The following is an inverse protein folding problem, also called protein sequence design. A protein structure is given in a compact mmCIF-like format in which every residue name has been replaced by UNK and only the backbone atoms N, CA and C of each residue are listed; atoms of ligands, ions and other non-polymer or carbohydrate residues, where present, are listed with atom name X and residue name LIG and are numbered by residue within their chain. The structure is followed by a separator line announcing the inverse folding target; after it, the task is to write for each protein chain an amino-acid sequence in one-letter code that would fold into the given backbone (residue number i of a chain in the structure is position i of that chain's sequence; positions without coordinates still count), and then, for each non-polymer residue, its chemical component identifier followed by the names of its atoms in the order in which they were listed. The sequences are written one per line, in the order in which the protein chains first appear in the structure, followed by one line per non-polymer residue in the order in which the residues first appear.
data_IF_568405694906
#
_entry.id   IF_568405694906
#
_cell.length_a   1.000
_cell.length_b   1.000
_cell.length_c   1.000
_cell.angle_alpha   90.00
_cell.angle_beta   90.00
_cell.angle_gamma   90.00
#
_symmetry.space_group_name_H-M   'P 1'
#
loop_
_entity.id
_entity.type
_entity.pdbx_description
1 polymer ?
#
# COMPACT_ATOMS: atom_id res chain seq x y z
N UNK A 1 12.80 -42.76 -7.33
CA UNK A 1 13.38 -41.04 -6.97
C UNK A 1 11.89 -40.00 -7.19
N UNK A 2 10.84 -40.92 -6.40
CA UNK A 2 9.42 -40.18 -7.14
C UNK A 2 9.64 -38.59 -6.14
N UNK A 3 9.33 -37.89 -7.28
CA UNK A 3 9.69 -36.35 -7.04
C UNK A 3 8.08 -36.13 -6.78
N UNK A 4 8.01 -36.08 -5.36
CA UNK A 4 6.25 -35.31 -4.92
C UNK A 4 6.63 -33.94 -5.62
N UNK A 5 5.71 -34.00 -6.16
CA UNK A 5 5.27 -32.52 -7.12
C UNK A 5 4.17 -32.17 -5.94
N UNK A 6 5.09 -31.20 -5.03
CA UNK A 6 3.47 -30.18 -3.86
C UNK A 6 2.98 -29.94 -4.93
N UNK A 7 1.21 -29.99 -4.29
CA UNK A 7 0.37 -28.95 -4.74
C UNK A 7 0.36 -27.95 -4.23
N UNK A 8 0.89 -26.58 -5.12
CA UNK A 8 0.97 -25.48 -4.68
C UNK A 8 -0.92 -24.84 -5.05
N UNK A 9 -1.48 -25.15 -4.31
CA UNK A 9 -2.92 -24.35 -3.84
C UNK A 9 -2.51 -23.32 -4.77
N UNK A 10 -3.38 -23.08 -6.22
CA UNK A 10 -3.17 -21.91 -6.78
C UNK A 10 -3.96 -20.22 -6.04
N UNK A 11 -3.19 -19.94 -5.41
CA UNK A 11 -3.19 -19.13 -4.39
C UNK A 11 -3.54 -17.81 -5.57
N UNK A 12 -4.52 -17.74 -6.07
CA UNK A 12 -5.27 -16.95 -6.60
C UNK A 12 -5.01 -15.56 -6.41
N UNK A 13 -4.46 -14.12 -6.53
CA UNK A 13 -4.33 -12.89 -6.15
C UNK A 13 -5.77 -12.19 -6.13
N UNK A 14 -6.28 -11.55 -5.03
CA UNK A 14 -7.39 -10.81 -5.24
C UNK A 14 -7.48 -9.89 -4.05
N UNK A 15 -7.88 -8.21 -5.21
CA UNK A 15 -7.65 -7.48 -4.81
C UNK A 15 -8.56 -7.25 -3.57
N UNK A 16 -9.63 -7.29 -3.84
CA UNK A 16 -10.82 -7.31 -2.88
C UNK A 16 -10.33 -8.17 -1.50
N UNK A 17 -9.68 -9.38 -1.41
CA UNK A 17 -9.37 -9.92 -0.32
C UNK A 17 -8.11 -8.55 0.58
N UNK A 18 -7.11 -8.51 -0.55
CA UNK A 18 -6.76 -7.35 0.15
C UNK A 18 -7.24 -6.13 0.72
N UNK A 19 -8.05 -5.88 0.59
CA UNK A 19 -8.70 -4.23 0.59
C UNK A 19 -9.43 -4.68 1.96
N UNK A 20 -10.37 -5.91 2.04
CA UNK A 20 -11.55 -6.38 3.38
C UNK A 20 -9.97 -6.53 4.33
N UNK A 21 -8.62 -7.33 4.16
CA UNK A 21 -7.80 -7.53 5.28
C UNK A 21 -6.98 -6.15 5.72
N UNK A 22 -6.61 -5.05 4.90
CA UNK A 22 -6.18 -3.84 5.29
C UNK A 22 -7.05 -3.12 5.79
N UNK A 23 -8.40 -3.16 5.70
CA UNK A 23 -9.66 -2.18 6.31
C UNK A 23 -9.55 -2.88 7.40
N UNK A 24 -9.57 -3.89 8.01
CA UNK A 24 -9.33 -4.62 9.05
C UNK A 24 -8.51 -4.37 10.20
N UNK A 25 -7.28 -4.50 10.00
CA UNK A 25 -6.08 -4.12 10.29
C UNK A 25 -5.90 -2.88 10.62
N UNK A 26 -6.29 -1.71 9.16
CA UNK A 26 -6.35 -0.02 10.26
C UNK A 26 -7.54 0.47 11.38
N UNK A 27 -8.76 -0.48 11.06
CA UNK A 27 -9.86 -0.54 11.96
C UNK A 27 -10.01 -0.69 13.17
N UNK A 28 -9.16 -1.31 13.58
CA UNK A 28 -8.82 -2.43 14.50
C UNK A 28 -9.00 -1.09 16.20
N UNK A 29 -8.59 -0.28 16.20
CA UNK A 29 -8.16 0.67 17.24
C UNK A 29 -8.98 1.33 18.29
N UNK A 30 -10.08 1.79 16.79
CA UNK A 30 -11.16 3.03 17.37
C UNK A 30 -12.63 2.88 17.68
N UNK A 31 -13.08 1.64 17.53
CA UNK A 31 -14.60 1.24 17.38
C UNK A 31 -15.09 -0.07 17.86
N UNK A 32 -14.40 -0.75 18.95
CA UNK A 32 -15.24 -2.06 19.64
C UNK A 32 -14.33 -2.32 21.12
N UNK A 33 -15.11 -1.33 21.80
CA UNK A 33 -15.02 -1.40 23.47
C UNK A 33 -16.34 -2.32 24.17
N UNK A 34 -17.29 -2.82 23.26
CA UNK A 34 -18.12 -3.58 24.15
C UNK A 34 -18.56 -5.18 23.40
N UNK A 35 -17.91 -5.66 22.78
CA UNK A 35 -17.70 -7.23 22.05
C UNK A 35 -16.66 -7.96 22.06
N UNK A 36 -15.75 -7.69 22.88
CA UNK A 36 -14.09 -8.53 22.45
C UNK A 36 -14.00 -9.58 23.30
N UNK A 37 -14.68 -10.21 24.10
CA UNK A 37 -14.32 -11.66 24.34
C UNK A 37 -14.71 -12.69 23.67
N UNK A 38 -16.03 -12.96 22.89
CA UNK A 38 -16.84 -14.28 22.22
C UNK A 38 -16.11 -14.16 20.63
N UNK A 39 -15.64 -12.59 20.25
CA UNK A 39 -15.04 -12.80 18.71
C UNK A 39 -13.80 -12.88 19.07
N UNK A 40 -12.71 -12.66 19.58
CA UNK A 40 -11.34 -12.63 19.92
C UNK A 40 -11.18 -13.92 19.46
N UNK A 41 -11.73 -15.56 20.07
CA UNK A 41 -10.92 -16.32 20.17
C UNK A 41 -11.20 -16.98 18.35
N UNK A 42 -12.93 -16.64 18.23
CA UNK A 42 -13.06 -17.16 16.90
C UNK A 42 -12.00 -16.35 15.71
N UNK A 43 -11.75 -15.34 15.60
CA UNK A 43 -11.12 -14.27 14.64
C UNK A 43 -9.47 -14.89 15.35
N UNK A 44 -9.03 -15.24 16.02
CA UNK A 44 -7.60 -15.63 16.42
C UNK A 44 -7.19 -16.66 15.66
N UNK A 45 -8.31 -18.06 15.43
CA UNK A 45 -8.05 -18.93 15.08
C UNK A 45 -8.34 -19.01 13.17
N UNK A 46 -9.29 -18.03 12.74
CA UNK A 46 -9.67 -17.76 11.38
C UNK A 46 -8.14 -17.06 10.76
N UNK A 47 -7.73 -16.29 11.76
CA UNK A 47 -6.13 -15.29 11.68
C UNK A 47 -4.89 -15.80 11.33
N UNK A 48 -5.22 -17.02 12.25
CA UNK A 48 -4.11 -18.02 12.34
C UNK A 48 -3.72 -18.77 11.03
N UNK A 49 -5.30 -18.81 10.35
CA UNK A 49 -5.27 -19.47 9.36
C UNK A 49 -5.00 -18.68 8.08
N UNK A 50 -5.20 -17.73 7.65
CA UNK A 50 -5.22 -16.78 6.67
C UNK A 50 -4.25 -16.00 6.66
N UNK A 51 -3.45 -15.80 7.86
CA UNK A 51 -2.11 -15.13 8.25
C UNK A 51 -1.08 -15.99 7.70
N UNK A 52 -0.63 -17.58 7.45
CA UNK A 52 0.14 -17.90 6.90
C UNK A 52 -0.21 -17.94 5.32
N UNK A 53 -1.69 -17.38 4.46
CA UNK A 53 -2.22 -18.07 3.16
C UNK A 53 -1.52 -16.32 2.46
N UNK A 54 -1.16 -15.49 2.97
CA UNK A 54 -0.55 -14.20 2.01
C UNK A 54 0.25 -13.58 2.90
N UNK A 55 1.73 -13.67 2.35
CA UNK A 55 2.72 -13.30 2.83
C UNK A 55 2.67 -11.52 3.90
N UNK A 56 2.52 -11.47 4.90
CA UNK A 56 2.18 -10.62 5.78
C UNK A 56 3.44 -9.29 5.31
N UNK A 57 4.57 -9.74 5.00
CA UNK A 57 6.34 -8.97 4.81
C UNK A 57 5.99 -8.50 3.86
N UNK A 58 5.49 -8.44 2.38
CA UNK A 58 5.23 -7.66 1.37
C UNK A 58 5.11 -6.26 1.50
N UNK A 59 6.49 -5.85 1.33
CA UNK A 59 6.52 -3.72 1.25
C UNK A 59 6.79 -3.15 0.02
N UNK A 60 6.02 -2.12 -0.30
CA UNK A 60 6.87 -1.69 -1.93
C UNK A 60 7.92 -1.06 -1.49
N UNK A 61 8.92 -1.45 -2.52
CA UNK A 61 10.20 -0.46 -2.79
C UNK A 61 10.13 1.35 -3.24
N UNK A 62 9.66 1.87 -2.28
CA UNK A 62 9.26 3.39 -2.68
C UNK A 62 10.91 4.58 -3.36
N UNK A 63 12.25 3.67 -3.34
CA UNK A 63 12.79 4.26 -4.32
C UNK A 63 13.43 3.45 -5.46
N UNK A 64 12.69 2.79 -5.69
CA UNK A 64 12.77 1.95 -7.01
C UNK A 64 12.61 3.10 -8.32
N UNK A 65 13.67 2.94 -9.24
CA UNK A 65 13.53 4.09 -10.47
C UNK A 65 12.50 3.90 -10.84
N UNK A 66 12.07 2.25 -11.04
CA UNK A 66 10.80 1.96 -12.17
C UNK A 66 9.65 2.76 -11.53
N UNK A 67 9.34 3.47 -10.68
CA UNK A 67 8.68 3.90 -10.22
C UNK A 67 8.38 5.45 -9.79
N UNK A 68 10.11 6.01 -10.62
CA UNK A 68 9.98 7.47 -10.59
C UNK A 68 9.38 8.44 -10.78
N UNK A 69 8.21 8.20 -12.10
CA UNK A 69 7.67 8.83 -12.97
C UNK A 69 6.57 9.36 -12.11
N UNK A 70 6.23 8.47 -11.25
CA UNK A 70 4.40 8.51 -10.60
C UNK A 70 4.98 9.86 -9.24
N UNK A 71 6.48 10.04 -9.07
CA UNK A 71 6.73 11.17 -8.36
C UNK A 71 6.64 12.55 -9.18
N UNK A 72 7.69 12.36 -10.32
CA UNK A 72 8.10 13.38 -11.11
C UNK A 72 6.78 14.03 -12.39
N UNK A 73 6.48 13.13 -12.34
CA UNK A 73 5.04 13.59 -13.99
C UNK A 73 3.46 13.59 -13.27
N UNK A 74 2.94 14.67 -14.14
CA UNK A 74 1.71 14.96 -13.00
C UNK A 74 0.63 13.79 -14.11
N UNK A 75 0.77 13.52 -15.20
CA UNK A 75 0.33 11.87 -16.04
C UNK A 75 0.39 10.42 -15.57
N UNK A 76 0.88 10.33 -14.36
CA UNK A 76 0.85 9.38 -13.58
C UNK A 76 0.83 9.63 -12.08
N UNK A 77 0.46 10.29 -11.65
CA UNK A 77 -0.53 10.94 -10.40
C UNK A 77 -1.77 10.26 -10.07
N UNK A 78 -1.52 9.62 -8.68
CA UNK A 78 -2.15 8.63 -7.77
C UNK A 78 -4.07 9.72 -7.34
N UNK A 79 -4.88 9.89 -8.06
CA UNK A 79 -6.33 10.40 -7.73
C UNK A 79 -7.03 9.63 -6.95
N UNK A 80 -7.29 10.12 -5.44
CA UNK A 80 -8.11 9.16 -4.72
C UNK A 80 -9.62 9.53 -5.50
N UNK A 81 -10.29 10.39 -6.11
CA UNK A 81 -11.28 10.61 -6.51
C UNK A 81 -11.87 9.41 -7.72
N UNK A 82 -10.64 8.50 -8.26
CA UNK A 82 -11.14 7.86 -9.67
C UNK A 82 -11.77 6.44 -8.57
N UNK A 83 -12.44 5.94 -9.45
CA UNK A 83 -12.94 4.71 -9.20
C UNK A 83 -12.17 3.44 -8.70
N UNK A 84 -11.30 3.53 -9.85
CA UNK A 84 -9.91 2.18 -9.84
C UNK A 84 -9.56 2.36 -8.54
N UNK A 85 -9.45 3.52 -7.47
CA UNK A 85 -8.33 3.84 -6.65
C UNK A 85 -8.80 3.15 -5.80
N UNK A 86 -8.02 2.04 -5.35
CA UNK A 86 -7.45 0.92 -4.57
C UNK A 86 -7.22 1.28 -3.21
N UNK A 87 -7.53 1.66 -2.28
CA UNK A 87 -6.86 2.28 -0.80
C UNK A 87 -5.59 1.47 0.04
N UNK A 88 -5.08 0.59 -1.01
CA UNK A 88 -4.06 0.04 -0.05
C UNK A 88 -3.00 -0.14 0.51
N UNK A 89 -2.12 -0.65 1.27
CA UNK A 89 -0.95 0.22 1.95
C UNK A 89 0.14 0.38 1.23
N UNK A 90 0.50 -0.35 0.08
CA UNK A 90 1.40 -0.19 -0.67
C UNK A 90 1.16 1.67 -1.61
N UNK A 91 -0.16 1.14 -2.01
CA UNK A 91 -0.88 2.71 -2.26
C UNK A 91 -0.76 3.99 -1.43
N UNK A 92 -0.51 3.87 -0.19
CA UNK A 92 -0.43 4.69 0.83
C UNK A 92 0.89 5.13 0.67
N UNK A 93 1.71 3.63 1.27
CA UNK A 93 3.23 4.42 1.18
C UNK A 93 4.11 5.33 -0.11
N UNK A 94 3.01 4.82 -1.39
CA UNK A 94 3.72 5.73 -2.44
C UNK A 94 3.64 7.04 -2.30
N UNK A 95 2.23 7.24 -1.47
CA UNK A 95 1.38 8.53 -1.74
C UNK A 95 2.23 9.31 -0.48
N UNK A 96 2.66 8.71 0.39
CA UNK A 96 3.20 9.09 1.67
C UNK A 96 4.52 9.54 1.40
N UNK A 97 5.70 8.55 0.57
CA UNK A 97 6.96 9.41 0.28
C UNK A 97 6.89 10.16 -0.48
N UNK A 98 5.57 10.35 -1.87
CA UNK A 98 5.11 12.00 -2.33
C UNK A 98 5.27 13.06 -1.79
N UNK A 99 4.81 12.99 -1.08
CA UNK A 99 4.38 13.89 -0.14
C UNK A 99 5.54 14.40 0.94
N UNK A 100 6.12 13.46 1.44
CA UNK A 100 7.55 13.88 1.63
C UNK A 100 7.94 14.49 0.91
N UNK A 101 8.76 13.92 -0.44
CA UNK A 101 9.23 15.03 -1.50
C UNK A 101 9.23 16.08 -1.36
N UNK A 102 8.07 15.86 -2.04
CA UNK A 102 7.39 17.68 -1.82
C UNK A 102 7.86 18.83 -0.87
N UNK A 103 7.52 18.10 0.26
CA UNK A 103 7.40 19.29 1.67
C UNK A 103 9.31 19.32 1.72
N UNK A 104 9.93 18.07 1.11
CA UNK A 104 11.71 18.58 1.45
C UNK A 104 12.19 19.09 -0.19
N UNK A 105 11.17 19.52 -0.91
CA UNK A 105 11.62 20.30 -2.30
C UNK A 105 11.25 21.74 -2.02
N UNK A 106 10.35 22.23 -1.38
CA UNK A 106 9.72 23.07 -0.65
C UNK A 106 10.64 23.88 0.54
N UNK A 107 11.57 22.98 0.80
CA UNK A 107 12.66 23.85 1.90
C UNK A 107 13.95 23.90 1.16
N UNK A 108 14.46 23.61 0.05
CA UNK A 108 15.35 23.53 -0.55
C UNK A 108 15.22 24.95 -1.77
N UNK A 109 16.14 25.67 -1.73
CA UNK A 109 16.54 27.13 -2.42
C UNK A 109 16.13 26.70 -3.57
N UNK A 110 15.05 27.04 -4.05
CA UNK A 110 15.06 26.83 -5.70
C UNK A 110 15.91 27.67 -6.69
N UNK A 111 16.97 27.15 -7.08
CA UNK A 111 17.67 28.35 -8.41
C UNK A 111 16.58 28.71 -9.09
N UNK A 112 17.23 29.98 -8.76
CA UNK A 112 15.70 30.85 -9.72
C UNK A 112 16.45 30.86 -11.03
N UNK A 113 15.78 30.16 -12.26
CA UNK A 113 16.28 29.97 -13.46
C UNK A 113 15.31 31.00 -14.15
N UNK A 114 15.68 32.06 -14.27
CA UNK A 114 14.82 33.12 -14.62
C UNK A 114 14.89 32.88 -16.25
N UNK A 115 13.79 33.16 -16.81
CA UNK A 115 13.53 32.89 -18.20
C UNK A 115 14.66 34.18 -18.83
N UNK A 116 15.41 33.72 -19.88
CA UNK A 116 16.23 35.28 -20.35
C UNK A 116 15.16 35.83 -21.37
N UNK A 117 14.82 36.78 -21.21
CA UNK A 117 14.12 37.80 -21.95
C UNK A 117 14.81 38.09 -23.40
N UNK A 118 14.55 37.29 -24.56
CA UNK A 118 15.33 37.65 -25.43
C UNK A 118 14.95 39.01 -25.86
N UNK A 119 16.04 39.93 -26.02
CA UNK A 119 16.28 41.17 -26.60
C UNK A 119 15.75 41.42 -27.94
#
# INVERSE_FOLDING_TARGET
DDKQLGNTVDKHFSMKKIEEREKEMDGGKKKKKSMKNYRKKKMEEKKAKEDEDMQDGFKVDVIDSRFNAVYTSHHYNIDPADPHFHRTQAMQAIIEEKQKRRRQADNEPVPEVRPKKKR
#
